data_IF_678172147674
#
_entry.id   IF_678172147674
#
_cell.length_a   1.000
_cell.length_b   1.000
_cell.length_c   1.000
_cell.angle_alpha   90.00
_cell.angle_beta   90.00
_cell.angle_gamma   90.00
#
_symmetry.space_group_name_H-M   'P 1'
#
loop_
_entity.id
_entity.type
_entity.pdbx_description
1 polymer ?
#
# COMPACT_ATOMS: atom_id res chain seq x y z
N UNK A 1 31.15 1.27 10.69
CA UNK A 1 30.15 1.48 9.24
C UNK A 1 28.80 1.73 8.84
N UNK A 2 28.72 2.74 8.99
CA UNK A 2 26.72 2.85 8.82
C UNK A 2 26.61 1.93 7.63
N UNK A 3 25.75 0.88 7.68
CA UNK A 3 25.01 0.47 6.48
C UNK A 3 23.86 0.83 6.47
N UNK A 4 23.95 1.68 5.06
CA UNK A 4 22.93 2.65 4.64
C UNK A 4 21.60 1.79 4.16
N UNK A 5 20.48 1.67 4.54
CA UNK A 5 19.17 0.84 4.96
C UNK A 5 18.53 0.98 3.54
N UNK A 6 17.71 0.16 2.94
CA UNK A 6 16.95 0.74 1.88
C UNK A 6 16.12 1.53 1.65
N UNK A 7 15.73 1.95 3.01
CA UNK A 7 14.77 2.93 3.29
C UNK A 7 15.44 4.18 3.16
N UNK A 8 16.62 4.29 3.31
CA UNK A 8 17.54 5.48 3.74
C UNK A 8 17.67 6.22 2.45
N UNK A 9 17.93 4.66 1.57
CA UNK A 9 18.33 5.03 -0.30
C UNK A 9 16.95 5.72 -0.83
N UNK A 10 15.83 5.04 -0.39
CA UNK A 10 14.87 5.37 -1.00
C UNK A 10 14.30 6.56 -0.46
N UNK A 11 14.59 7.21 0.33
CA UNK A 11 14.23 8.09 0.86
C UNK A 11 14.77 9.68 0.08
N UNK A 12 16.72 9.42 0.15
CA UNK A 12 16.88 10.11 -0.61
C UNK A 12 16.97 10.25 -2.01
N UNK A 13 16.46 9.12 -2.65
CA UNK A 13 16.01 9.05 -4.23
C UNK A 13 14.37 10.26 -4.65
N UNK A 14 13.89 10.25 -3.16
CA UNK A 14 12.84 10.42 -3.12
C UNK A 14 12.62 12.49 -3.19
N UNK A 15 13.96 12.80 -2.06
CA UNK A 15 13.95 13.91 -1.84
C UNK A 15 14.58 14.83 -3.18
N UNK A 16 15.99 13.90 -3.89
CA UNK A 16 16.29 14.56 -4.90
C UNK A 16 15.24 14.84 -6.33
N UNK A 17 14.58 13.77 -6.28
CA UNK A 17 12.97 13.50 -7.48
C UNK A 17 12.40 14.30 -7.26
N UNK A 18 11.97 15.15 -6.00
CA UNK A 18 10.89 16.25 -5.77
C UNK A 18 10.97 17.71 -6.17
N UNK A 19 11.92 18.07 -6.33
CA UNK A 19 12.00 19.62 -6.46
C UNK A 19 12.46 19.73 -7.90
N UNK A 20 12.92 18.31 -8.90
CA UNK A 20 13.28 18.86 -10.16
C UNK A 20 12.88 18.63 -11.28
N UNK A 21 13.17 19.33 -12.76
CA UNK A 21 12.93 19.38 -13.65
C UNK A 21 12.48 18.23 -14.31
N UNK A 22 11.36 17.71 -15.78
CA UNK A 22 11.80 16.68 -16.60
C UNK A 22 12.57 16.77 -16.97
N UNK A 23 13.43 17.57 -17.07
CA UNK A 23 15.09 17.65 -17.96
C UNK A 23 15.98 17.44 -17.31
N UNK A 24 16.05 17.74 -15.94
CA UNK A 24 16.57 17.30 -15.00
C UNK A 24 16.46 15.39 -14.84
N UNK A 25 15.17 15.32 -14.33
CA UNK A 25 14.74 14.01 -14.25
C UNK A 25 15.47 12.67 -14.67
N UNK A 26 15.85 12.81 -16.11
CA UNK A 26 16.52 11.79 -16.76
C UNK A 26 17.92 11.72 -16.39
N UNK A 27 18.39 12.82 -15.88
CA UNK A 27 19.83 12.80 -15.70
C UNK A 27 20.12 12.50 -14.07
N UNK A 28 18.96 12.55 -12.93
CA UNK A 28 19.08 11.59 -11.96
C UNK A 28 18.87 10.78 -11.88
N UNK A 29 17.78 10.19 -12.76
CA UNK A 29 17.87 8.60 -13.11
C UNK A 29 18.84 8.19 -13.26
N UNK A 30 19.56 8.59 -14.22
CA UNK A 30 20.81 7.93 -14.86
C UNK A 30 22.16 7.79 -13.29
N UNK A 31 22.26 9.16 -12.58
CA UNK A 31 22.91 9.09 -11.30
C UNK A 31 22.80 7.82 -10.65
N UNK A 32 21.13 7.71 -9.92
CA UNK A 32 20.82 6.71 -9.25
C UNK A 32 20.86 5.58 -9.73
N UNK A 33 20.77 5.38 -10.66
CA UNK A 33 21.36 4.06 -11.44
C UNK A 33 22.75 3.39 -11.66
N UNK A 34 23.67 4.52 -11.64
CA UNK A 34 24.99 4.57 -11.58
C UNK A 34 25.32 3.93 -10.08
N UNK A 35 24.75 4.85 -8.74
CA UNK A 35 25.05 4.41 -7.73
C UNK A 35 24.62 2.89 -6.94
N UNK A 36 23.23 2.76 -7.84
CA UNK A 36 22.49 0.88 -7.11
C UNK A 36 23.64 0.32 -7.94
N UNK A 37 23.83 0.11 -9.44
CA UNK A 37 25.33 -0.17 -10.04
C UNK A 37 26.39 -0.52 -9.25
N UNK A 38 27.31 0.76 -8.94
CA UNK A 38 28.18 1.15 -8.16
C UNK A 38 28.41 0.28 -6.93
N UNK A 39 27.51 0.18 -5.90
CA UNK A 39 26.98 -0.16 -4.59
C UNK A 39 26.63 -1.93 -4.69
N UNK A 40 26.17 -2.79 -5.89
CA UNK A 40 25.82 -3.48 -6.09
C UNK A 40 24.35 -3.87 -5.67
N UNK A 41 23.24 -3.02 -5.25
CA UNK A 41 22.31 -3.29 -4.99
C UNK A 41 21.20 -3.21 -6.20
N UNK A 42 21.69 -3.67 -6.87
CA UNK A 42 20.18 -4.42 -7.89
C UNK A 42 19.53 -4.60 -7.99
N UNK A 43 20.08 -6.26 -6.52
CA UNK A 43 19.50 -7.32 -6.11
C UNK A 43 17.99 -6.89 -5.38
N UNK A 44 18.60 -5.28 -4.50
CA UNK A 44 17.44 -5.29 -3.33
C UNK A 44 16.83 -3.47 -4.30
N UNK A 45 16.93 -3.92 -5.77
CA UNK A 45 15.96 -2.33 -6.61
C UNK A 45 14.32 -2.70 -6.06
N UNK A 46 14.01 -4.27 -6.28
CA UNK A 46 12.53 -3.96 -5.79
C UNK A 46 12.54 -3.11 -4.73
N UNK A 47 12.86 -4.20 -3.34
CA UNK A 47 12.30 -3.35 -1.84
C UNK A 47 12.55 -2.23 -2.03
N UNK A 48 13.82 -1.47 -2.73
CA UNK A 48 13.93 -0.05 -2.61
C UNK A 48 13.14 0.54 -3.23
N UNK A 49 12.51 0.31 -4.62
CA UNK A 49 11.11 1.01 -5.78
C UNK A 49 10.32 0.70 -4.25
N UNK A 50 9.57 -0.32 -3.72
CA UNK A 50 8.37 -0.69 -3.15
C UNK A 50 8.42 0.50 -1.85
N UNK A 51 10.02 0.99 -1.09
CA UNK A 51 9.63 1.67 -0.27
C UNK A 51 9.58 3.17 -0.67
N UNK A 52 9.99 3.30 -1.37
CA UNK A 52 10.09 4.43 -2.73
C UNK A 52 8.75 4.68 -2.88
N UNK A 53 8.00 3.82 -3.44
CA UNK A 53 6.86 3.95 -3.66
C UNK A 53 5.52 4.55 -2.38
N UNK A 54 5.75 3.61 -0.93
CA UNK A 54 5.63 4.16 -0.03
C UNK A 54 5.64 5.17 0.44
N UNK A 55 7.09 6.12 0.43
CA UNK A 55 7.15 7.40 0.80
C UNK A 55 6.26 7.91 -0.46
N UNK A 56 6.38 8.52 -1.37
CA UNK A 56 5.58 9.07 -2.42
C UNK A 56 4.11 9.15 -2.10
N UNK A 57 3.53 7.63 -1.64
CA UNK A 57 2.11 7.63 -1.18
C UNK A 57 2.02 8.38 -0.54
N UNK A 58 2.58 8.15 1.22
CA UNK A 58 2.81 8.81 2.07
C UNK A 58 2.65 10.48 2.03
N UNK A 59 3.66 10.93 1.43
CA UNK A 59 4.19 12.39 1.05
C UNK A 59 2.75 13.01 0.47
N UNK A 60 1.98 12.75 -0.70
CA UNK A 60 0.79 13.03 -1.32
C UNK A 60 -0.23 12.77 -0.75
N UNK A 61 -0.44 11.98 0.60
CA UNK A 61 -1.38 11.63 0.98
C UNK A 61 -2.72 10.76 0.66
N UNK A 62 -1.89 10.15 -0.29
CA UNK A 62 -2.06 8.91 -1.14
C UNK A 62 -2.90 7.53 -0.67
N UNK A 63 -3.77 7.09 -0.51
CA UNK A 63 -3.54 5.84 0.54
C UNK A 63 -4.22 4.91 -0.83
N UNK A 64 -3.43 3.54 -1.51
CA UNK A 64 -3.90 2.66 -1.62
C UNK A 64 -4.82 1.46 -1.09
N UNK A 65 -5.90 1.00 -1.12
CA UNK A 65 -6.42 0.13 -0.56
C UNK A 65 -6.88 -0.80 -1.51
N UNK A 66 -6.39 -1.76 -1.56
CA UNK A 66 -6.43 -3.24 -1.94
C UNK A 66 -8.15 -4.17 -1.60
N UNK A 67 -9.02 -4.06 -2.36
CA UNK A 67 -10.18 -4.32 -1.97
C UNK A 67 -10.61 -5.95 -2.65
N UNK A 68 -10.74 -6.85 -1.56
CA UNK A 68 -11.13 -8.04 -1.97
C UNK A 68 -11.85 -8.36 -1.74
N UNK A 69 -13.20 -8.79 -2.86
CA UNK A 69 -14.48 -9.34 -3.04
C UNK A 69 -15.09 -10.45 -3.82
N UNK A 70 -16.18 -11.21 -2.97
CA UNK A 70 -16.69 -12.08 -3.62
C UNK A 70 -17.56 -11.71 -5.19
N UNK A 71 -17.78 -10.58 -4.39
CA UNK A 71 -18.82 -9.67 -6.15
C UNK A 71 -18.75 -8.61 -6.11
N UNK A 72 -18.56 -7.84 -7.33
CA UNK A 72 -18.45 -6.42 -7.89
C UNK A 72 -19.33 -5.66 -6.76
N UNK A 73 -18.44 -4.48 -6.31
CA UNK A 73 -18.83 -3.86 -5.06
C UNK A 73 -19.83 -2.86 -5.75
N UNK A 74 -21.39 -3.17 -4.65
CA UNK A 74 -21.94 -1.31 -5.44
C UNK A 74 -21.50 -0.32 -4.85
N UNK A 75 -21.63 0.91 -6.04
CA UNK A 75 -21.49 2.35 -5.67
C UNK A 75 -21.68 2.63 -4.30
N UNK A 76 -23.24 1.85 -4.34
CA UNK A 76 -23.09 3.01 -2.42
C UNK A 76 -22.09 2.66 -1.69
N UNK A 77 -21.79 1.27 -1.17
CA UNK A 77 -21.03 0.66 -0.66
C UNK A 77 -19.81 1.10 -0.93
N UNK A 78 -19.17 1.41 -1.91
CA UNK A 78 -17.80 2.10 -2.68
C UNK A 78 -17.73 3.38 -1.49
N UNK A 79 -18.94 4.17 -1.90
CA UNK A 79 -18.69 5.71 -1.41
C UNK A 79 -18.57 5.78 0.22
N UNK A 80 -19.65 4.50 1.14
CA UNK A 80 -19.28 4.84 2.09
C UNK A 80 -17.75 4.22 3.08
N UNK A 81 -17.37 3.33 1.87
CA UNK A 81 -15.87 2.72 2.39
C UNK A 81 -14.92 4.26 2.65
N UNK A 82 -15.18 4.79 1.00
CA UNK A 82 -14.47 6.09 0.66
C UNK A 82 -14.79 6.81 2.03
N UNK A 83 -15.51 7.39 2.29
CA UNK A 83 -15.41 8.29 3.85
C UNK A 83 -15.38 7.88 5.18
N UNK A 84 -15.49 6.53 5.07
CA UNK A 84 -15.10 5.84 6.45
C UNK A 84 -13.23 5.88 6.39
N UNK A 85 -12.86 5.76 5.58
CA UNK A 85 -11.27 5.34 4.98
C UNK A 85 -10.57 6.98 5.18
N UNK A 86 -11.08 7.49 4.59
CA UNK A 86 -10.84 9.32 4.77
C UNK A 86 -10.80 10.03 5.90
N UNK A 87 -11.99 9.90 6.72
CA UNK A 87 -12.02 9.94 8.03
C UNK A 87 -11.01 9.36 9.10
N UNK A 88 -11.04 8.19 8.80
CA UNK A 88 -9.98 7.42 9.72
C UNK A 88 -8.51 7.48 9.33
N UNK A 89 -8.42 7.74 7.96
CA UNK A 89 -6.97 7.74 7.70
C UNK A 89 -6.35 9.35 7.19
N UNK A 90 -7.06 10.32 7.16
CA UNK A 90 -6.89 12.07 7.36
C UNK A 90 -6.60 12.08 5.46
N UNK A 91 -6.75 10.99 4.45
CA UNK A 91 -6.21 10.92 3.50
C UNK A 91 -7.12 11.50 2.39
N UNK A 92 -6.15 12.08 1.60
CA UNK A 92 -6.72 13.63 0.49
C UNK A 92 -6.96 12.44 -0.51
N UNK A 93 -6.80 11.53 -1.13
CA UNK A 93 -6.62 10.76 -1.99
C UNK A 93 -6.92 9.09 -1.68
N UNK A 94 -7.86 8.37 -1.98
CA UNK A 94 -8.31 6.86 -1.92
C UNK A 94 -8.38 6.65 -3.49
N UNK A 95 -6.88 5.46 -3.63
CA UNK A 95 -7.21 4.67 -4.83
C UNK A 95 -7.64 4.02 -4.80
N UNK A 96 -8.79 2.46 -4.91
CA UNK A 96 -9.10 1.48 -4.64
C UNK A 96 -9.04 0.57 -6.06
N UNK A 97 -7.94 -0.73 -5.78
CA UNK A 97 -7.59 -1.48 -6.34
C UNK A 97 -8.22 -3.04 -6.05
N UNK A 98 -9.59 -3.04 -6.84
CA UNK A 98 -10.65 -3.79 -7.06
C UNK A 98 -10.38 -5.38 -7.36
N UNK A 99 -10.03 -6.53 -6.36
CA UNK A 99 -9.71 -7.66 -7.07
C UNK A 99 -10.93 -8.48 -6.84
N UNK A 100 -11.79 -9.05 -7.90
CA UNK A 100 -12.82 -10.22 -7.57
C UNK A 100 -12.21 -11.43 -7.20
N UNK A 101 -12.39 -11.99 -6.16
CA UNK A 101 -12.16 -13.69 -5.49
C UNK A 101 -13.20 -14.62 -5.68
N UNK A 102 -13.74 -15.38 -6.13
CA UNK A 102 -15.09 -15.88 -6.30
C UNK A 102 -14.77 -17.35 -5.19
N UNK A 103 -13.56 -17.45 -4.89
CA UNK A 103 -13.16 -18.50 -3.28
C UNK A 103 -13.88 -17.88 -1.88
N UNK A 104 -14.24 -16.21 -1.85
CA UNK A 104 -14.91 -15.50 -1.22
C UNK A 104 -15.98 -16.41 -0.66
N UNK A 105 -16.65 -16.71 0.75
CA UNK A 105 -17.81 -17.26 0.49
C UNK A 105 -18.99 -16.03 0.81
N UNK A 106 -18.50 -14.69 0.88
CA UNK A 106 -19.05 -13.37 0.99
C UNK A 106 -18.13 -12.14 1.99
N UNK A 107 -18.36 -11.19 1.84
CA UNK A 107 -17.74 -9.84 2.98
C UNK A 107 -16.89 -9.46 1.80
N UNK A 108 -16.12 -8.53 2.32
CA UNK A 108 -15.03 -7.51 1.85
C UNK A 108 -13.97 -7.79 2.61
N UNK A 109 -12.26 -7.90 2.22
CA UNK A 109 -11.10 -7.45 2.88
C UNK A 109 -10.74 -6.20 2.23
N UNK A 110 -10.27 -5.62 2.71
CA UNK A 110 -9.34 -4.13 2.44
C UNK A 110 -8.17 -4.50 2.78
N UNK A 111 -7.20 -4.38 2.30
CA UNK A 111 -5.71 -4.31 2.60
C UNK A 111 -5.40 -2.74 2.53
N UNK A 112 -4.75 -2.32 3.29
CA UNK A 112 -4.33 -0.47 3.15
C UNK A 112 -3.04 -0.53 3.78
N UNK A 113 -2.09 0.05 3.30
CA UNK A 113 -0.61 0.17 3.80
C UNK A 113 -0.34 -1.27 4.39
N UNK A 114 -0.42 -1.20 5.54
CA UNK A 114 0.25 -2.44 6.69
C UNK A 114 -0.18 -3.27 7.78
N UNK A 115 -2.78 -2.48 7.27
CA UNK A 115 -3.49 -2.86 8.28
C UNK A 115 -4.40 -3.70 6.97
N UNK A 116 -4.65 -4.80 7.45
CA UNK A 116 -6.02 -5.65 6.68
C UNK A 116 -6.94 -5.89 7.94
N UNK A 117 -8.30 -5.20 7.09
CA UNK A 117 -9.44 -4.89 7.45
C UNK A 117 -10.47 -6.01 6.75
N UNK A 118 -10.11 -7.30 7.54
CA UNK A 118 -11.04 -8.54 7.39
C UNK A 118 -12.59 -8.97 7.34
N UNK A 119 -13.59 -7.79 6.92
CA UNK A 119 -14.94 -8.69 6.91
C UNK A 119 -15.58 -9.43 6.30
N UNK A 120 -14.80 -10.47 6.01
CA UNK A 120 -14.95 -11.89 5.13
C UNK A 120 -16.29 -12.61 6.05
N UNK A 121 -17.24 -13.09 5.63
CA UNK A 121 -18.11 -14.14 5.75
C UNK A 121 -17.24 -15.17 6.95
N UNK A 122 -16.58 -15.56 6.34
CA UNK A 122 -15.35 -16.56 7.36
C UNK A 122 -14.91 -16.00 8.53
N UNK A 123 -14.68 -14.88 8.09
CA UNK A 123 -14.02 -14.38 9.24
C UNK A 123 -15.42 -14.36 10.72
N UNK A 124 -15.87 -13.68 10.45
CA UNK A 124 -17.36 -13.26 11.59
C UNK A 124 -17.68 -14.91 12.17
N UNK A 125 -17.65 -15.72 11.39
CA UNK A 125 -18.05 -17.33 11.58
C UNK A 125 -17.41 -17.73 12.80
N UNK A 126 -15.95 -17.33 12.39
CA UNK A 126 -15.29 -17.81 13.05
C UNK A 126 -14.66 -17.14 14.55
N UNK A 127 -15.44 -15.47 14.46
CA UNK A 127 -15.30 -14.91 15.63
C UNK A 127 -16.74 -15.18 16.76
N UNK A 128 -17.36 -16.45 16.00
CA UNK A 128 -18.96 -16.45 16.51
C UNK A 128 -18.08 -17.79 17.38
N UNK A 129 -17.59 -18.55 16.77
CA UNK A 129 -17.55 -19.93 16.90
C UNK A 129 -16.06 -19.71 18.03
N UNK A 130 -15.41 -19.07 17.93
CA UNK A 130 -14.29 -18.65 19.03
C UNK A 130 -14.97 -17.69 20.00
N UNK A 131 -16.00 -17.13 20.63
CA UNK A 131 -17.32 -16.51 21.51
C UNK A 131 -17.80 -17.89 22.34
N UNK A 132 -17.63 -18.18 20.81
CA UNK A 132 -18.94 -19.61 21.83
C UNK A 132 -18.27 -20.39 22.74
N UNK A 133 -17.09 -21.13 22.05
CA UNK A 133 -16.24 -21.57 22.57
C UNK A 133 -15.63 -21.14 24.27
N UNK A 134 -15.33 -19.87 23.83
CA UNK A 134 -14.59 -19.27 25.01
C UNK A 134 -15.27 -19.60 26.34
N UNK A 135 -17.05 -19.81 26.11
CA UNK A 135 -17.49 -19.09 27.31
C UNK A 135 -18.41 -20.55 27.79
N UNK A 136 -17.08 -21.90 27.95
CA UNK A 136 -17.44 -23.00 28.79
C UNK A 136 -15.85 -22.97 28.95
#
# INVERSE_FOLDING_TARGET
MTTLSNNDIARAIYLVSKDKTHAELHNVINKIVSFLVRRRLLSKTEDILERLNKIINHENQKIIAKLLSAKKLKEKTKKELTSFLRERYKAKEIVFTETINEKLLGGIRVEINDEIIDLTVKNKIKKLQEYLIRKT
#
